data_IF_104311551417
#
_entry.id   IF_104311551417
#
_cell.length_a   1.000
_cell.length_b   1.000
_cell.length_c   1.000
_cell.angle_alpha   90.00
_cell.angle_beta   90.00
_cell.angle_gamma   90.00
#
_symmetry.space_group_name_H-M   'P 1'
#
loop_
_entity.id
_entity.type
_entity.pdbx_description
1 polymer ?
#
# COMPACT_ATOMS: atom_id res chain seq x y z
N UNK A 1 -5.44 16.66 -6.83
CA UNK A 1 -4.41 15.54 -6.27
C UNK A 1 -5.32 14.97 -5.26
N UNK A 2 -5.55 13.76 -5.49
CA UNK A 2 -6.23 12.53 -4.88
C UNK A 2 -4.98 12.21 -4.04
N UNK A 3 -5.60 12.26 -2.60
CA UNK A 3 -4.58 11.83 -1.47
C UNK A 3 -4.06 10.26 -2.18
N UNK A 4 -2.99 9.95 -1.87
CA UNK A 4 -1.87 8.98 -2.64
C UNK A 4 -2.04 8.14 -1.37
N UNK A 5 -2.17 8.19 -0.22
CA UNK A 5 -2.64 7.29 0.68
C UNK A 5 -4.03 6.67 1.26
N UNK A 6 -5.22 6.75 -0.06
CA UNK A 6 -6.46 6.25 0.71
C UNK A 6 -6.18 4.43 1.00
N UNK A 7 -5.30 3.67 0.76
CA UNK A 7 -5.21 2.45 0.95
C UNK A 7 -4.47 2.40 2.55
N UNK A 8 -3.43 3.16 2.99
CA UNK A 8 -3.31 3.61 4.35
C UNK A 8 -3.97 4.04 5.06
N UNK A 9 -5.16 5.21 4.79
CA UNK A 9 -6.24 5.59 5.90
C UNK A 9 -6.97 4.45 5.45
N UNK A 10 -7.56 3.64 4.91
CA UNK A 10 -8.61 2.45 5.23
C UNK A 10 -7.97 1.51 6.44
N UNK A 11 -6.20 1.62 5.81
CA UNK A 11 -6.01 0.03 6.87
C UNK A 11 -5.94 0.96 8.64
N UNK A 12 -5.50 2.07 8.76
CA UNK A 12 -5.37 3.20 9.56
C UNK A 12 -6.83 2.83 10.20
N UNK A 13 -8.10 2.55 9.58
CA UNK A 13 -9.97 3.20 10.03
C UNK A 13 -9.49 2.18 10.65
N UNK A 14 -8.89 0.45 9.74
CA UNK A 14 -9.61 -0.72 10.17
C UNK A 14 -8.86 -1.43 11.58
N UNK A 15 -7.82 -0.52 11.54
CA UNK A 15 -6.71 -0.89 13.04
C UNK A 15 -7.01 -0.41 14.32
N UNK A 16 -8.25 -0.02 14.89
CA UNK A 16 -8.40 1.28 16.20
C UNK A 16 -9.86 0.44 16.67
N UNK A 17 -10.06 0.11 17.87
CA UNK A 17 -9.10 0.27 19.47
C UNK A 17 -8.97 -1.10 20.32
N UNK A 18 -9.47 -1.85 20.01
CA UNK A 18 -9.00 -3.48 21.02
C UNK A 18 -7.74 -3.95 21.27
N UNK A 19 -7.05 -2.95 20.27
CA UNK A 19 -5.41 -4.34 20.48
C UNK A 19 -5.83 -5.79 19.88
N UNK A 20 -6.49 -5.68 18.89
CA UNK A 20 -7.07 -7.05 18.02
C UNK A 20 -6.62 -6.79 16.20
N UNK A 21 -5.97 -5.74 16.31
CA UNK A 21 -6.10 -5.73 14.57
C UNK A 21 -5.18 -6.26 13.83
N UNK A 22 -4.71 -6.20 12.59
CA UNK A 22 -3.61 -6.34 11.56
C UNK A 22 -2.47 -5.89 11.83
N UNK A 23 -1.46 -6.33 12.67
CA UNK A 23 -0.11 -5.63 12.78
C UNK A 23 0.82 -6.34 12.18
N UNK A 24 2.07 -5.80 12.22
CA UNK A 24 2.88 -6.96 11.70
C UNK A 24 4.01 -7.09 13.32
N UNK A 25 4.50 -8.65 13.70
CA UNK A 25 5.11 -8.80 14.31
C UNK A 25 4.72 -9.85 15.44
N UNK A 26 5.53 -10.50 16.06
CA UNK A 26 4.95 -11.30 17.18
C UNK A 26 4.64 -10.59 18.55
N UNK A 27 5.60 -9.55 18.74
CA UNK A 27 5.25 -8.92 19.92
C UNK A 27 3.77 -7.92 19.87
N UNK A 28 3.26 -7.92 20.32
CA UNK A 28 1.97 -7.27 20.97
C UNK A 28 2.09 -5.99 21.73
N UNK A 29 3.54 -5.32 22.17
CA UNK A 29 3.62 -4.37 23.05
C UNK A 29 4.15 -3.05 21.72
N UNK A 30 4.75 -3.07 20.69
CA UNK A 30 4.87 -2.19 20.11
C UNK A 30 4.46 -2.77 18.55
N UNK A 31 3.10 -3.14 17.96
CA UNK A 31 2.79 -3.34 16.74
C UNK A 31 2.91 -2.67 15.81
N UNK A 32 4.17 -2.39 15.06
CA UNK A 32 4.12 -1.74 13.57
C UNK A 32 2.73 -1.61 13.11
N UNK A 33 2.21 -0.64 12.80
CA UNK A 33 1.18 -0.70 12.01
C UNK A 33 1.23 -1.06 10.17
N UNK A 34 0.23 -1.80 9.79
CA UNK A 34 0.37 -2.24 8.58
C UNK A 34 0.84 -1.59 7.24
N UNK A 35 -0.13 -0.45 7.60
CA UNK A 35 0.04 0.95 6.85
C UNK A 35 1.52 1.73 6.65
N UNK A 36 1.76 1.54 7.87
CA UNK A 36 3.47 2.80 7.99
C UNK A 36 4.91 1.16 7.23
N UNK A 37 4.76 0.10 7.34
CA UNK A 37 5.53 -1.16 6.95
C UNK A 37 5.59 -0.76 5.56
N UNK A 38 4.69 -0.13 4.58
CA UNK A 38 4.72 -0.51 3.04
C UNK A 38 4.69 1.05 2.79
N UNK A 39 4.99 2.07 3.52
CA UNK A 39 5.84 3.27 3.33
C UNK A 39 6.33 3.82 2.09
N UNK A 40 5.52 4.41 1.02
CA UNK A 40 6.46 4.27 -0.31
C UNK A 40 6.66 3.23 -1.13
N UNK A 41 5.68 2.38 -0.85
CA UNK A 41 5.78 1.11 -2.19
C UNK A 41 4.23 1.75 -2.49
N UNK A 42 4.79 1.51 -4.32
CA UNK A 42 3.46 1.40 -5.09
C UNK A 42 3.83 0.78 -6.45
N UNK A 43 4.81 -0.38 -6.36
CA UNK A 43 5.17 -0.87 -7.78
C UNK A 43 6.95 -1.68 -7.32
N UNK A 44 7.02 -2.95 -7.94
CA UNK A 44 7.85 -3.83 -7.77
C UNK A 44 9.26 -3.13 -7.91
N UNK A 45 10.68 -2.92 -6.53
CA UNK A 45 11.39 -2.16 -6.44
C UNK A 45 11.14 -1.09 -5.86
N UNK A 46 10.20 -0.74 -5.24
CA UNK A 46 9.47 0.71 -4.44
C UNK A 46 10.28 0.82 -3.00
N UNK A 47 10.03 1.74 -2.38
CA UNK A 47 10.61 1.73 -1.29
C UNK A 47 11.75 3.03 -1.23
N UNK A 48 12.00 3.70 0.29
CA UNK A 48 12.73 4.50 0.31
C UNK A 48 12.81 6.02 -0.34
N UNK A 49 12.06 6.07 -0.15
CA UNK A 49 11.58 7.20 -1.60
C UNK A 49 11.28 7.08 -3.10
N UNK A 50 11.76 5.85 -3.44
CA UNK A 50 11.28 5.51 -4.31
C UNK A 50 9.96 4.69 -4.93
N UNK A 51 8.98 5.50 -5.86
CA UNK A 51 8.20 4.77 -6.01
C UNK A 51 7.48 3.34 -6.17
N UNK A 52 8.90 2.65 -7.07
CA UNK A 52 8.72 1.65 -7.79
C UNK A 52 8.62 1.60 -9.44
N UNK A 53 8.31 0.24 -10.01
CA UNK A 53 7.78 0.34 -11.39
C UNK A 53 6.48 0.63 -11.32
N UNK A 54 5.85 1.65 -11.90
CA UNK A 54 4.50 1.87 -11.84
C UNK A 54 4.26 2.23 -13.27
N UNK A 55 2.65 2.21 -13.63
CA UNK A 55 2.44 2.30 -15.20
C UNK A 55 1.89 3.69 -15.45
N UNK A 56 2.57 4.35 -16.30
CA UNK A 56 2.25 5.74 -17.00
C UNK A 56 1.07 5.89 -18.11
N UNK A 57 0.48 6.90 -17.92
CA UNK A 57 -0.33 6.59 -19.51
C UNK A 57 0.03 7.62 -20.38
N UNK A 58 -0.63 8.13 -21.47
CA UNK A 58 -0.27 8.92 -22.52
C UNK A 58 -0.61 10.08 -22.51
N UNK A 59 -1.34 10.65 -21.06
CA UNK A 59 -0.83 12.00 -20.83
C UNK A 59 -0.31 12.53 -19.54
N UNK A 60 0.74 11.35 -19.24
CA UNK A 60 1.49 11.24 -18.32
C UNK A 60 1.46 10.89 -16.54
N UNK A 61 0.11 10.38 -16.37
CA UNK A 61 -0.51 10.08 -15.25
C UNK A 61 0.48 8.99 -15.07
N UNK A 62 0.93 9.17 -13.92
CA UNK A 62 1.33 7.24 -12.75
C UNK A 62 0.11 6.65 -12.26
N UNK A 63 0.10 5.64 -12.21
CA UNK A 63 -1.13 4.74 -11.85
C UNK A 63 -0.43 3.14 -11.58
N UNK A 64 -1.18 2.44 -10.54
CA UNK A 64 -0.69 1.06 -10.77
C UNK A 64 -1.79 0.11 -10.16
N UNK A 65 -3.08 0.55 -10.09
CA UNK A 65 -4.77 0.31 -10.45
C UNK A 65 -5.41 1.16 -11.18
N UNK A 66 -6.19 0.27 -12.03
CA UNK A 66 -7.27 0.40 -12.96
C UNK A 66 -8.63 0.57 -11.44
N UNK A 67 -9.60 1.78 -12.17
CA UNK A 67 -10.73 1.30 -11.46
C UNK A 67 -11.90 1.63 -12.06
N UNK A 68 -13.31 1.49 -11.59
CA UNK A 68 -14.37 1.34 -12.49
C UNK A 68 -14.20 2.99 -13.30
N UNK A 69 -14.93 2.75 -14.37
CA UNK A 69 -15.33 3.63 -15.82
C UNK A 69 -13.95 4.98 -16.01
N UNK A 70 -12.88 3.95 -15.74
CA UNK A 70 -11.63 4.36 -16.67
C UNK A 70 -11.38 5.19 -15.37
N UNK A 71 -11.27 5.15 -14.42
CA UNK A 71 -10.43 6.24 -13.46
C UNK A 71 -9.58 5.23 -13.01
N UNK A 72 -8.09 6.01 -12.89
CA UNK A 72 -6.95 5.19 -12.44
C UNK A 72 -6.16 5.80 -10.94
N UNK A 73 -5.78 4.73 -10.50
CA UNK A 73 -5.01 5.53 -8.47
C UNK A 73 -4.54 4.57 -8.89
N UNK A 74 -3.60 5.47 -7.95
CA UNK A 74 -1.75 5.04 -7.13
C UNK A 74 -2.44 4.73 -6.02
N UNK A 75 -2.52 3.65 -5.33
CA UNK A 75 -2.16 3.20 -4.45
C UNK A 75 -0.75 2.15 -3.45
N UNK A 76 -0.88 2.57 -2.37
CA UNK A 76 0.40 1.63 -1.73
C UNK A 76 0.21 0.37 -1.43
N UNK A 77 0.78 -0.23 -1.64
CA UNK A 77 0.57 -1.72 -0.96
C UNK A 77 0.78 -2.26 0.55
N UNK A 78 0.51 -3.09 1.00
CA UNK A 78 -0.67 -3.21 2.33
C UNK A 78 0.42 -4.69 2.43
N UNK A 79 0.78 -4.70 3.30
CA UNK A 79 1.67 -5.81 4.11
C UNK A 79 0.75 -6.88 4.50
N UNK A 80 1.31 -7.89 3.52
CA UNK A 80 0.32 -9.54 3.74
C UNK A 80 1.30 -9.96 4.77
N UNK A 81 0.80 -10.70 5.80
CA UNK A 81 1.25 -11.91 6.58
C UNK A 81 1.36 -13.15 6.16
N UNK A 82 0.47 -13.57 4.82
CA UNK A 82 1.00 -14.76 4.92
C UNK A 82 1.91 -14.71 3.35
N UNK A 83 2.29 -14.05 3.09
CA UNK A 83 3.06 -13.87 2.43
C UNK A 83 4.79 -12.93 2.99
N UNK A 84 4.24 -12.46 3.89
CA UNK A 84 5.41 -12.11 4.72
C UNK A 84 6.47 -11.04 3.72
N UNK A 85 5.60 -10.02 3.33
CA UNK A 85 5.71 -9.04 2.46
C UNK A 85 5.31 -8.35 1.84
N UNK A 86 5.37 -6.86 1.83
CA UNK A 86 4.15 -5.80 1.06
C UNK A 86 3.57 -6.92 -0.47
N UNK A 87 2.44 -6.25 -0.78
CA UNK A 87 1.71 -6.76 -1.73
C UNK A 87 1.04 -5.98 -2.05
N UNK A 88 0.60 -5.56 -3.62
CA UNK A 88 -0.24 -5.04 -3.98
C UNK A 88 -0.18 -4.74 -5.68
N UNK A 89 -1.06 -3.87 -6.19
CA UNK A 89 -1.34 -4.17 -7.78
C UNK A 89 0.04 -4.60 -8.91
N UNK A 90 -0.06 -5.13 -9.88
CA UNK A 90 0.84 -5.08 -10.53
C UNK A 90 2.20 -5.46 -10.18
N UNK A 91 2.23 -6.08 -8.94
CA UNK A 91 3.34 -7.02 -8.75
C UNK A 91 3.73 -7.83 -9.91
N UNK A 92 5.00 -7.55 -10.17
CA UNK A 92 5.84 -8.57 -11.08
C UNK A 92 6.54 -10.19 -10.57
N UNK A 93 6.41 -10.11 -9.00
CA UNK A 93 7.00 -11.31 -8.25
C UNK A 93 5.68 -11.82 -7.31
#
# INVERSE_FOLDING_TARGET
MEDPYIDQKLAELSTNPLVNAWYAGEDPTAPTEIGDLCEGLYGTGGGGGYIGQVTRDQKGKTYNMNGNKGRKFMVQWIWSPVLKSSAGPNALD
#
